data_IF_201533755986
#
_entry.id   IF_201533755986
#
_cell.length_a   1.000
_cell.length_b   1.000
_cell.length_c   1.000
_cell.angle_alpha   90.00
_cell.angle_beta   90.00
_cell.angle_gamma   90.00
#
_symmetry.space_group_name_H-M   'P 1'
#
loop_
_entity.id
_entity.type
_entity.pdbx_description
1 polymer ?
#
# COMPACT_ATOMS: atom_id res chain seq x y z
N UNK A 1 24.68 -10.36 -19.38
CA UNK A 1 23.93 -9.14 -18.87
C UNK A 1 22.66 -10.16 -18.35
N UNK A 2 22.18 -10.89 -17.26
CA UNK A 2 21.09 -11.20 -17.29
C UNK A 2 19.70 -10.09 -16.87
N UNK A 3 18.84 -10.66 -17.38
CA UNK A 3 17.51 -10.16 -17.62
C UNK A 3 16.90 -9.56 -15.70
N UNK A 4 16.36 -8.17 -15.59
CA UNK A 4 15.59 -8.66 -13.92
C UNK A 4 14.63 -9.21 -14.02
N UNK A 5 14.07 -9.89 -12.80
CA UNK A 5 13.07 -10.69 -12.73
C UNK A 5 11.48 -9.68 -12.85
N UNK A 6 10.49 -10.64 -13.49
CA UNK A 6 9.42 -9.86 -13.52
C UNK A 6 8.77 -9.51 -12.45
N UNK A 7 9.12 -9.60 -10.91
CA UNK A 7 8.30 -9.19 -9.61
C UNK A 7 9.11 -7.87 -9.58
N UNK A 8 10.91 -7.89 -9.98
CA UNK A 8 11.56 -6.45 -9.72
C UNK A 8 11.65 -5.55 -10.79
N UNK A 9 11.20 -5.72 -12.12
CA UNK A 9 10.24 -4.68 -13.17
C UNK A 9 9.11 -4.11 -12.93
N UNK A 10 8.15 -5.45 -11.83
CA UNK A 10 6.61 -4.48 -11.46
C UNK A 10 6.50 -3.85 -10.27
N UNK A 11 7.46 -3.93 -9.59
CA UNK A 11 8.15 -3.62 -8.12
C UNK A 11 8.81 -1.54 -8.63
N UNK A 12 9.82 -2.04 -9.47
CA UNK A 12 10.12 -0.71 -10.21
C UNK A 12 9.46 0.31 -10.88
N UNK A 13 8.15 -0.54 -11.26
CA UNK A 13 7.06 0.23 -11.81
C UNK A 13 6.07 1.15 -10.95
N UNK A 14 5.81 0.12 -10.00
CA UNK A 14 5.11 0.30 -8.68
C UNK A 14 5.78 1.62 -7.72
N UNK A 15 7.19 2.01 -8.00
CA UNK A 15 7.99 3.01 -7.27
C UNK A 15 7.64 4.16 -7.88
N UNK A 16 7.96 4.10 -9.77
CA UNK A 16 7.55 5.16 -10.67
C UNK A 16 6.33 5.54 -10.07
N UNK A 17 4.71 5.14 -9.73
CA UNK A 17 3.72 5.31 -9.20
C UNK A 17 4.24 6.19 -7.91
N UNK A 18 4.87 5.58 -6.90
CA UNK A 18 4.75 6.02 -5.67
C UNK A 18 5.14 7.52 -5.82
N UNK A 19 5.94 7.65 -6.83
CA UNK A 19 7.01 9.30 -7.17
C UNK A 19 5.52 10.30 -7.34
N UNK A 20 4.43 9.88 -7.40
CA UNK A 20 2.84 11.07 -7.82
C UNK A 20 2.18 11.20 -6.11
N UNK A 21 2.95 10.45 -5.26
CA UNK A 21 2.19 10.68 -3.74
C UNK A 21 2.67 12.12 -3.08
N UNK A 22 0.99 12.33 -3.03
CA UNK A 22 1.01 14.01 -2.32
C UNK A 22 0.94 14.10 -0.87
N UNK A 23 1.86 13.48 0.02
CA UNK A 23 2.02 12.52 1.22
C UNK A 23 3.43 12.97 1.75
N UNK A 24 3.47 14.10 2.39
CA UNK A 24 4.89 14.68 3.65
C UNK A 24 5.29 13.48 4.35
N UNK A 25 4.60 12.56 4.86
CA UNK A 25 5.30 11.16 5.21
C UNK A 25 6.36 10.00 4.83
N UNK A 26 5.10 9.26 3.85
CA UNK A 26 5.37 8.55 2.99
C UNK A 26 5.23 8.73 1.55
N UNK A 27 5.76 7.98 0.57
CA UNK A 27 5.33 7.29 -0.92
C UNK A 27 4.95 5.91 -0.63
N UNK A 28 3.85 5.68 -1.55
CA UNK A 28 3.90 4.08 -1.66
C UNK A 28 2.67 4.52 -3.20
N UNK A 29 3.05 3.52 -3.65
CA UNK A 29 2.56 3.07 -5.02
C UNK A 29 2.54 1.51 -4.91
N UNK A 30 0.88 1.40 -6.21
CA UNK A 30 0.62 0.05 -6.26
C UNK A 30 -0.01 -0.18 -7.41
N UNK A 31 0.60 -1.29 -8.26
CA UNK A 31 0.05 -1.55 -9.75
C UNK A 31 -0.88 -3.31 -9.24
N UNK A 32 -2.06 -3.17 -10.09
CA UNK A 32 -2.37 -4.42 -10.24
C UNK A 32 -2.63 -4.54 -11.56
N UNK A 33 -1.63 -6.04 -12.12
CA UNK A 33 -1.52 -6.89 -12.82
C UNK A 33 -2.70 -8.12 -12.76
N UNK A 34 -3.08 -8.32 -14.20
CA UNK A 34 -3.96 -10.00 -14.62
C UNK A 34 -3.29 -10.05 -15.25
N UNK A 35 -3.21 -11.07 -16.11
CA UNK A 35 -2.83 -11.93 -17.52
C UNK A 35 -1.73 -11.40 -17.82
N UNK A 36 -0.58 -10.91 -16.92
CA UNK A 36 1.04 -10.09 -17.33
C UNK A 36 0.75 -8.57 -17.53
N UNK A 37 -0.87 -8.23 -17.27
CA UNK A 37 -0.47 -6.52 -17.98
C UNK A 37 -0.85 -5.79 -16.91
N UNK A 38 -0.17 -4.53 -16.77
CA UNK A 38 -1.14 -3.57 -15.79
C UNK A 38 -2.44 -3.19 -16.13
N UNK A 39 -3.37 -3.48 -15.16
CA UNK A 39 -4.38 -3.35 -15.18
C UNK A 39 -5.10 -1.83 -14.06
N UNK A 40 -4.44 -1.67 -13.42
CA UNK A 40 -4.31 -0.25 -12.61
C UNK A 40 -3.28 0.21 -12.38
N UNK A 41 -3.00 1.09 -11.45
CA UNK A 41 -2.28 2.00 -10.80
C UNK A 41 -2.93 2.48 -9.83
N UNK A 42 -2.68 2.73 -8.62
CA UNK A 42 -2.41 3.95 -7.44
C UNK A 42 -1.42 3.97 -6.90
N UNK A 43 -1.61 5.52 -6.28
CA UNK A 43 -0.63 6.20 -5.16
C UNK A 43 -0.97 6.50 -4.27
N UNK A 44 -0.56 6.97 -3.05
CA UNK A 44 -1.27 7.57 -2.01
C UNK A 44 -1.50 9.39 -2.22
N UNK A 45 -2.41 9.24 -1.93
CA UNK A 45 -3.02 10.73 -2.42
C UNK A 45 -4.64 11.15 -1.75
N UNK A 46 -5.04 12.29 -1.50
CA UNK A 46 -5.95 12.76 -1.78
C UNK A 46 -7.47 12.74 -2.72
N UNK A 47 -8.47 12.43 -2.25
CA UNK A 47 -9.72 12.13 -3.30
C UNK A 47 -9.50 12.93 -4.44
N UNK A 48 -9.90 12.65 -5.71
CA UNK A 48 -9.95 13.70 -6.63
C UNK A 48 -10.60 14.95 -6.52
N UNK A 49 -10.41 16.00 -6.82
CA UNK A 49 -10.80 17.00 -6.49
C UNK A 49 -10.48 17.83 -5.57
N UNK A 50 -10.24 16.74 -4.89
CA UNK A 50 -9.99 17.93 -2.95
C UNK A 50 -8.50 18.19 -3.49
N UNK A 51 -8.02 19.04 -2.30
CA UNK A 51 -7.04 19.71 -2.06
C UNK A 51 -6.18 18.46 -1.74
N UNK A 52 -4.87 18.14 -1.48
CA UNK A 52 -4.23 17.20 -1.24
C UNK A 52 -3.11 17.50 0.10
N UNK A 53 -2.38 17.11 0.20
CA UNK A 53 -1.27 18.29 1.72
C UNK A 53 -0.46 18.86 1.06
N UNK A 54 0.09 18.60 0.04
CA UNK A 54 1.29 19.57 -0.68
C UNK A 54 0.20 20.49 -0.74
N UNK A 55 -0.92 20.74 -1.77
CA UNK A 55 -1.46 21.96 -1.92
C UNK A 55 -1.93 22.42 -0.75
N UNK A 56 -2.19 22.08 0.24
CA UNK A 56 -2.46 22.71 1.92
C UNK A 56 -1.47 23.21 2.57
N UNK A 57 0.11 22.43 2.37
CA UNK A 57 1.24 22.84 2.90
C UNK A 57 1.37 22.01 4.29
N UNK A 58 0.25 21.35 4.75
CA UNK A 58 0.47 20.32 5.88
C UNK A 58 0.02 19.29 6.42
N UNK A 59 0.70 18.77 7.28
CA UNK A 59 -0.32 17.31 7.26
C UNK A 59 -1.00 16.92 8.34
N UNK A 60 -2.46 17.14 8.29
CA UNK A 60 -3.41 17.16 9.56
C UNK A 60 -3.24 15.76 10.62
N UNK A 61 -2.64 15.00 10.01
CA UNK A 61 -2.28 14.30 11.13
C UNK A 61 -1.01 14.70 12.06
N UNK A 62 0.04 15.32 11.47
CA UNK A 62 0.94 16.07 12.37
C UNK A 62 0.54 17.10 13.04
N UNK A 63 -0.31 17.53 12.57
CA UNK A 63 -1.00 18.67 13.36
C UNK A 63 -1.76 18.29 15.04
N UNK A 64 -2.42 17.17 14.70
CA UNK A 64 -3.32 16.42 15.51
C UNK A 64 -2.41 15.65 16.67
N UNK A 65 -0.52 15.60 16.08
CA UNK A 65 -0.08 14.27 17.26
C UNK A 65 -0.46 13.31 16.72
N UNK A 66 -0.80 12.75 15.69
CA UNK A 66 -1.43 10.84 15.72
C UNK A 66 0.17 10.57 15.04
N UNK A 67 -0.03 9.50 15.80
CA UNK A 67 0.94 8.55 15.67
C UNK A 67 0.89 8.31 14.50
N UNK A 68 2.38 6.94 13.95
CA UNK A 68 2.11 6.48 12.83
C UNK A 68 1.59 5.08 12.82
N UNK A 69 0.73 4.52 11.75
CA UNK A 69 0.02 3.47 11.64
C UNK A 69 -1.92 3.85 12.67
N UNK A 70 -1.92 4.80 12.69
CA UNK A 70 -3.28 5.05 13.75
C UNK A 70 -4.00 5.92 13.35
N UNK A 71 -5.44 6.02 13.09
CA UNK A 71 -6.67 6.87 12.76
C UNK A 71 -6.65 7.47 11.75
N UNK A 72 -6.43 6.41 10.78
CA UNK A 72 -6.15 6.76 9.26
C UNK A 72 -7.80 7.69 8.62
N UNK A 73 -8.40 7.29 9.13
CA UNK A 73 -9.75 8.29 9.07
C UNK A 73 -9.91 9.76 9.34
N UNK A 74 -8.91 10.28 9.59
CA UNK A 74 -8.13 11.38 10.11
C UNK A 74 -7.34 11.85 9.15
N UNK A 75 -6.85 11.17 8.19
CA UNK A 75 -5.83 11.24 6.96
C UNK A 75 -6.67 11.76 5.90
N UNK A 76 -6.03 12.89 5.31
CA UNK A 76 -6.55 13.34 3.70
C UNK A 76 -6.64 11.98 2.83
N UNK A 77 -5.28 11.64 2.99
CA UNK A 77 -5.38 10.60 1.47
C UNK A 77 -5.46 9.42 1.88
N UNK A 78 -5.93 8.75 0.50
CA UNK A 78 -6.35 7.58 0.33
C UNK A 78 -4.99 6.63 -0.05
N UNK A 79 -5.16 5.26 0.47
CA UNK A 79 -3.89 4.52 0.50
C UNK A 79 -3.72 4.03 -0.91
N UNK A 80 -2.49 3.65 -0.99
CA UNK A 80 -2.00 3.25 -2.70
C UNK A 80 -2.71 2.36 -3.37
N UNK A 81 -2.64 0.88 -2.81
CA UNK A 81 -3.44 -0.09 -2.77
C UNK A 81 -5.68 0.49 -2.97
N UNK A 82 -5.51 0.86 -2.24
CA UNK A 82 -7.52 1.50 -2.13
C UNK A 82 -7.78 2.10 -3.16
N UNK A 83 -6.81 3.42 -3.90
CA UNK A 83 -6.23 4.17 -5.22
C UNK A 83 -6.76 3.19 -6.11
N UNK A 84 -5.69 1.98 -6.46
CA UNK A 84 -5.78 0.94 -7.80
C UNK A 84 -6.79 0.36 -7.96
N UNK A 85 -7.50 -0.41 -6.27
CA UNK A 85 -8.82 -0.86 -6.45
C UNK A 85 -9.83 -0.38 -7.00
N UNK A 86 -10.01 0.98 -6.32
CA UNK A 86 -10.63 2.19 -6.80
C UNK A 86 -10.76 2.43 -8.17
N UNK A 87 -9.69 2.88 -8.72
CA UNK A 87 -9.42 3.21 -10.42
C UNK A 87 -9.91 1.82 -11.22
N UNK A 88 -9.36 0.87 -10.80
CA UNK A 88 -10.11 -0.77 -11.23
C UNK A 88 -11.31 -0.68 -11.74
N UNK A 89 -11.86 -0.09 -10.49
CA UNK A 89 -13.48 -0.34 -10.36
C UNK A 89 -14.37 0.52 -11.42
N UNK A 90 -13.70 2.36 -11.25
CA UNK A 90 -14.14 3.21 -12.20
C UNK A 90 -14.12 2.63 -13.43
N UNK A 91 -12.74 2.11 -13.70
CA UNK A 91 -12.83 1.58 -15.43
C UNK A 91 -13.25 0.53 -15.77
N UNK A 92 -14.37 -0.52 -15.08
CA UNK A 92 -14.82 -1.61 -15.29
C UNK A 92 -14.29 -2.71 -15.14
N UNK A 93 -12.62 -2.71 -14.47
CA UNK A 93 -11.91 -3.51 -14.66
C UNK A 93 -12.27 -4.97 -13.28
N UNK A 94 -11.86 -5.70 -13.99
CA UNK A 94 -12.04 -7.33 -13.38
C UNK A 94 -10.67 -7.36 -12.61
N UNK A 95 -10.47 -7.64 -11.23
CA UNK A 95 -9.53 -7.87 -10.74
C UNK A 95 -9.66 -9.16 -10.20
N UNK A 96 -10.84 -9.95 -10.71
CA UNK A 96 -10.24 -11.57 -10.18
C UNK A 96 -8.69 -12.26 -10.63
N UNK A 97 -8.50 -13.07 -9.17
CA UNK A 97 -7.12 -13.75 -9.74
C UNK A 97 -5.95 -13.06 -9.84
N UNK A 98 -6.14 -11.19 -9.91
CA UNK A 98 -4.61 -10.48 -9.72
C UNK A 98 -3.59 -10.57 -9.04
N UNK A 99 -3.33 -9.52 -9.70
CA UNK A 99 -1.65 -9.55 -8.55
C UNK A 99 -1.09 -8.33 -8.48
N UNK A 100 -1.44 -7.68 -7.02
CA UNK A 100 -1.20 -6.31 -6.16
C UNK A 100 0.70 -6.57 -6.19
N UNK A 101 1.30 -5.55 -6.70
CA UNK A 101 2.58 -4.80 -6.20
C UNK A 101 2.95 -3.77 -5.55
N UNK A 102 3.49 -3.46 -4.66
CA UNK A 102 3.52 -2.65 -3.62
C UNK A 102 5.20 -2.27 -3.22
N UNK A 103 4.96 -0.82 -3.80
CA UNK A 103 6.25 -0.37 -3.36
C UNK A 103 6.09 0.51 -2.20
N UNK A 104 6.41 1.33 -1.01
CA UNK A 104 6.96 1.85 -0.18
C UNK A 104 7.99 2.62 0.30
N UNK A 105 8.16 4.20 0.29
CA UNK A 105 9.29 4.93 0.96
C UNK A 105 8.65 5.66 2.00
N UNK A 106 9.63 6.05 3.03
CA UNK A 106 9.47 7.24 3.82
C UNK A 106 10.45 7.68 4.10
N UNK A 107 10.00 9.62 4.12
CA UNK A 107 10.59 10.99 4.07
C UNK A 107 11.73 10.00 5.60
N UNK A 108 12.79 10.28 5.33
CA UNK A 108 13.76 10.37 6.71
C UNK A 108 13.96 12.05 7.05
N UNK A 109 13.95 11.63 8.26
CA UNK A 109 14.00 13.33 9.19
C UNK A 109 15.11 14.17 9.01
N UNK A 110 15.84 13.38 8.90
CA UNK A 110 17.63 13.83 8.94
C UNK A 110 18.01 14.57 7.79
N UNK A 111 18.06 14.02 6.45
CA UNK A 111 18.37 14.43 5.35
C UNK A 111 17.41 14.81 4.66
N UNK A 112 16.07 14.52 4.65
CA UNK A 112 14.55 15.45 4.24
C UNK A 112 14.49 14.07 2.83
N UNK A 113 15.15 13.08 2.59
CA UNK A 113 15.11 12.11 1.35
C UNK A 113 14.42 10.98 1.89
N UNK A 114 13.47 10.14 0.50
CA UNK A 114 12.79 8.98 1.07
C UNK A 114 13.75 7.94 0.77
N UNK A 115 13.93 7.15 2.12
CA UNK A 115 14.32 5.57 2.11
C UNK A 115 13.16 4.71 2.00
N UNK A 116 13.61 3.47 0.75
CA UNK A 116 12.85 2.41 0.64
C UNK A 116 12.82 1.93 1.99
N UNK A 117 11.07 1.53 2.85
CA UNK A 117 11.09 0.72 3.47
C UNK A 117 10.38 -0.66 3.45
N UNK A 118 10.15 -1.80 4.13
CA UNK A 118 9.94 -3.29 3.93
C UNK A 118 8.10 -2.64 3.50
N UNK A 119 7.47 -2.40 2.72
CA UNK A 119 6.24 -2.75 1.84
C UNK A 119 5.56 -3.36 2.74
N UNK A 120 3.79 -3.16 3.28
CA UNK A 120 3.37 -3.82 3.99
C UNK A 120 1.98 -3.55 4.02
N UNK A 121 0.94 -3.98 3.27
CA UNK A 121 -0.68 -3.23 3.08
C UNK A 121 -0.98 -3.30 4.69
N UNK A 122 -1.69 -2.14 5.11
CA UNK A 122 -2.08 -2.11 6.32
C UNK A 122 -3.82 -3.09 6.16
N UNK A 123 -4.01 -3.06 7.63
CA UNK A 123 -5.33 -4.09 7.74
C UNK A 123 -6.72 -3.50 7.07
N UNK A 124 -6.66 -2.54 7.04
CA UNK A 124 -7.71 -1.90 6.49
C UNK A 124 -7.62 -2.02 4.43
N UNK A 125 -6.37 -1.78 4.12
CA UNK A 125 -5.99 -2.51 2.77
C UNK A 125 -6.12 -4.10 2.42
N UNK A 126 -5.77 -4.71 3.59
CA UNK A 126 -5.81 -6.32 3.17
C UNK A 126 -7.46 -6.62 2.95
N UNK A 127 -8.15 -6.12 3.96
CA UNK A 127 -9.44 -6.52 3.60
C UNK A 127 -10.50 -6.22 2.34
N UNK A 128 -9.18 -4.91 1.64
CA UNK A 128 -10.18 -4.56 0.39
C UNK A 128 -9.59 -5.54 -0.69
N UNK A 129 -8.09 -5.54 -0.01
CA UNK A 129 -7.81 -6.37 -1.14
C UNK A 129 -8.19 -7.70 -1.42
N UNK A 130 -8.50 -8.83 -0.17
CA UNK A 130 -9.21 -10.13 -0.46
C UNK A 130 -10.99 -10.18 -0.76
N UNK A 131 -11.13 -9.03 -0.86
CA UNK A 131 -12.80 -8.29 -1.01
C UNK A 131 -13.02 -8.33 -2.51
N UNK A 132 -11.32 -7.34 -3.12
CA UNK A 132 -11.25 -7.61 -4.87
C UNK A 132 -11.26 -8.77 -4.90
N UNK A 133 -10.78 -9.84 -4.94
CA UNK A 133 -10.60 -11.13 -5.70
C UNK A 133 -8.94 -10.98 -6.20
N UNK A 134 -8.09 -10.06 -5.37
CA UNK A 134 -6.76 -10.41 -5.74
C UNK A 134 -6.22 -11.48 -5.11
N UNK A 135 -5.58 -12.10 -5.75
CA UNK A 135 -4.99 -13.61 -5.02
C UNK A 135 -3.26 -13.34 -4.65
N UNK A 136 -2.55 -12.93 -4.83
CA UNK A 136 -1.18 -12.80 -4.81
C UNK A 136 -0.90 -11.26 -4.50
N UNK A 137 0.02 -11.16 -3.61
CA UNK A 137 0.61 -9.57 -3.13
C UNK A 137 2.37 -9.59 -3.43
N UNK A 138 2.97 -8.78 -3.67
CA UNK A 138 4.36 -8.68 -3.98
C UNK A 138 4.91 -7.34 -3.49
N UNK A 139 5.45 -7.70 -2.65
CA UNK A 139 6.00 -6.19 -2.03
C UNK A 139 7.15 -6.25 -1.88
N UNK A 140 7.42 -4.78 -2.05
CA UNK A 140 8.78 -4.42 -1.68
C UNK A 140 9.34 -4.54 -0.72
N UNK A 141 10.95 -4.76 -0.60
CA UNK A 141 11.55 -4.42 0.98
C UNK A 141 13.07 -3.09 0.64
N UNK A 142 13.23 -2.71 1.46
CA UNK A 142 14.74 -2.33 1.73
C UNK A 142 16.31 -2.75 1.48
N UNK A 143 16.19 -4.37 1.52
CA UNK A 143 16.99 -5.00 1.38
C UNK A 143 16.80 -5.46 0.00
N UNK A 144 16.13 -4.63 -1.15
CA UNK A 144 15.90 -5.14 -2.47
C UNK A 144 15.39 -6.62 -2.63
N UNK A 145 15.19 -7.06 -2.14
CA UNK A 145 14.27 -8.55 -2.15
C UNK A 145 12.97 -8.39 -2.17
N UNK A 146 11.71 -8.80 -2.98
CA UNK A 146 10.78 -9.17 -3.05
C UNK A 146 9.88 -10.02 -2.25
N UNK A 147 8.82 -9.99 -1.35
CA UNK A 147 8.33 -10.68 -0.78
C UNK A 147 6.85 -11.15 -1.29
N UNK A 148 6.40 -12.61 -1.25
CA UNK A 148 5.26 -12.81 -2.29
C UNK A 148 4.35 -13.08 -0.79
N UNK A 149 2.90 -12.81 -0.83
CA UNK A 149 2.40 -13.50 0.09
C UNK A 149 0.85 -14.04 -0.90
N UNK A 150 0.31 -14.95 -0.51
CA UNK A 150 -0.93 -15.66 -1.33
C UNK A 150 -1.72 -15.13 -0.23
N UNK A 151 -3.12 -14.36 -1.05
CA UNK A 151 -4.24 -13.83 -0.30
C UNK A 151 -5.08 -14.70 0.42
N UNK A 152 -5.07 -16.17 -0.32
CA UNK A 152 -5.40 -17.15 0.41
C UNK A 152 -5.35 -17.33 1.88
N UNK A 153 -3.52 -17.15 2.14
CA UNK A 153 -2.82 -17.39 3.30
C UNK A 153 -3.62 -16.32 5.11
N UNK A 154 -4.03 -14.94 4.52
CA UNK A 154 -4.47 -14.18 5.67
C UNK A 154 -5.94 -14.63 5.60
N UNK A 155 -6.41 -15.17 4.84
CA UNK A 155 -8.27 -15.83 4.62
C UNK A 155 -7.97 -17.11 6.10
N UNK A 156 -7.28 -17.76 5.15
CA UNK A 156 -7.23 -18.81 5.94
C UNK A 156 -6.96 -18.55 7.48
N UNK A 157 -5.94 -17.79 7.86
CA UNK A 157 -5.01 -17.09 9.24
C UNK A 157 -6.29 -16.44 9.95
N UNK A 158 -7.15 -15.92 9.15
CA UNK A 158 -8.01 -14.98 9.61
C UNK A 158 -9.43 -15.87 10.18
N UNK A 159 -9.50 -17.30 9.39
CA UNK A 159 -10.48 -18.17 9.94
C UNK A 159 -10.22 -18.51 11.23
N UNK A 160 -9.08 -18.76 11.67
CA UNK A 160 -8.34 -19.09 12.86
C UNK A 160 -8.18 -18.93 13.98
N UNK A 161 -7.60 -17.23 13.57
CA UNK A 161 -7.31 -16.30 14.58
C UNK A 161 -7.93 -15.53 14.46
N UNK A 162 -8.04 -14.19 15.72
CA UNK A 162 -9.25 -13.25 15.34
C UNK A 162 -7.70 -12.04 14.36
N UNK A 163 -8.41 -11.32 13.45
CA UNK A 163 -8.45 -9.99 12.87
C UNK A 163 -7.30 -9.51 13.30
N UNK A 164 -7.27 -9.01 14.91
CA UNK A 164 -6.28 -8.19 15.70
C UNK A 164 -5.51 -8.99 16.10
N UNK A 165 -5.38 -9.97 15.86
CA UNK A 165 -4.13 -10.58 16.31
C UNK A 165 -2.84 -10.70 14.90
N UNK A 166 -3.47 -9.51 13.65
CA UNK A 166 -2.06 -9.53 12.90
C UNK A 166 -1.34 -8.53 13.04
N UNK A 167 -0.08 -9.22 13.78
CA UNK A 167 0.99 -8.16 14.12
C UNK A 167 1.81 -7.46 12.86
N UNK A 168 1.82 -8.40 11.60
CA UNK A 168 2.60 -7.57 10.48
C UNK A 168 1.55 -6.30 10.00
N UNK A 169 0.80 -6.51 10.13
CA UNK A 169 -0.36 -5.50 9.67
C UNK A 169 -0.45 -3.79 10.66
N UNK A 170 -0.86 -4.49 12.03
CA UNK A 170 -0.36 -3.09 12.93
C UNK A 170 0.80 -3.23 13.85
N UNK A 171 1.36 -3.82 13.57
CA UNK A 171 2.90 -4.11 14.80
C UNK A 171 2.44 -4.48 16.63
N UNK A 172 3.57 -4.59 17.04
CA UNK A 172 2.70 -4.41 18.38
C UNK A 172 2.13 -3.66 19.23
N UNK A 173 2.28 -2.70 18.87
CA UNK A 173 1.42 -1.77 19.36
C UNK A 173 0.14 -1.27 19.82
N UNK A 174 -0.91 -2.46 18.71
CA UNK A 174 -2.31 -2.68 18.49
C UNK A 174 -2.74 -3.65 19.34
N UNK A 175 -1.57 -4.78 19.97
CA UNK A 175 -2.25 -5.78 21.09
C UNK A 175 -3.08 -5.23 21.67
N UNK A 176 -4.40 -5.59 21.40
CA UNK A 176 -5.83 -4.79 22.15
C UNK A 176 -5.29 -6.16 23.41
N UNK A 177 -5.19 -5.29 24.72
CA UNK A 177 -4.95 -5.88 26.03
C UNK A 177 -6.81 -6.47 26.27
N UNK A 178 -6.88 -7.64 26.12
CA UNK A 178 -7.89 -8.42 26.21
C UNK A 178 -8.57 -8.29 27.47
#
# INVERSE_FOLDING_TARGET
>A
MSRISKDRYYLNIAREVASRSTCFRARHGAIILRDDQIVSTGYVGAPRKTKDCFERGNCLRDELNIPSGQRYEMCRSIHAEQNAIINAARAGVNLLGGTLYLHSEKKNGETGEYDVIDAYPCFICKKMIVNSGIEKVVLDSKSGESKVYQVSDWVSDWQSNDLLDDVEAYGEKYQVKK
#
